data_IF_897500338655
#
_entry.id   IF_897500338655
#
_cell.length_a   1.000
_cell.length_b   1.000
_cell.length_c   1.000
_cell.angle_alpha   90.00
_cell.angle_beta   90.00
_cell.angle_gamma   90.00
#
_symmetry.space_group_name_H-M   'P 1'
#
loop_
_entity.id
_entity.type
_entity.pdbx_description
1 polymer ?
#
# COMPACT_ATOMS: atom_id res chain seq x y z
N UNK A 1 -16.31 42.53 -12.36
CA UNK A 1 -16.34 40.70 -11.58
C UNK A 1 -15.67 39.70 -11.96
N UNK A 2 -14.67 40.41 -12.89
CA UNK A 2 -14.18 38.71 -13.15
C UNK A 2 -12.33 38.81 -12.48
N UNK A 3 -11.99 40.05 -11.77
CA UNK A 3 -10.80 40.08 -10.70
C UNK A 3 -11.67 39.44 -9.43
N UNK A 4 -12.55 39.11 -9.35
CA UNK A 4 -12.72 37.88 -7.71
C UNK A 4 -12.57 36.49 -8.05
N UNK A 5 -12.30 36.13 -9.07
CA UNK A 5 -12.06 34.68 -10.05
C UNK A 5 -10.43 34.69 -10.07
N UNK A 6 -9.75 35.87 -10.63
CA UNK A 6 -8.67 35.81 -10.28
C UNK A 6 -7.97 35.76 -9.02
N UNK A 7 -8.22 36.66 -8.06
CA UNK A 7 -7.97 36.41 -6.32
C UNK A 7 -8.25 35.57 -5.47
N UNK A 8 -8.90 33.93 -6.37
CA UNK A 8 -9.37 32.91 -5.61
C UNK A 8 -7.60 31.67 -5.52
N UNK A 9 -7.54 31.97 -6.90
CA UNK A 9 -5.97 31.70 -7.11
C UNK A 9 -4.61 32.05 -6.27
N UNK A 10 -4.70 33.01 -5.35
CA UNK A 10 -3.61 33.95 -4.97
C UNK A 10 -3.48 33.63 -3.75
N UNK A 11 -4.06 32.76 -2.93
CA UNK A 11 -4.34 32.39 -1.33
C UNK A 11 -4.00 30.77 -0.92
N UNK A 12 -3.62 29.39 -1.83
CA UNK A 12 -3.17 28.58 -1.51
C UNK A 12 -1.87 28.13 -1.26
N UNK A 13 -1.34 29.35 -0.06
CA UNK A 13 -0.02 28.85 0.32
C UNK A 13 0.32 27.15 0.75
N UNK A 14 0.29 26.39 -0.49
CA UNK A 14 0.31 24.51 -0.27
C UNK A 14 1.82 24.88 -0.98
N UNK A 15 2.21 23.91 0.26
CA UNK A 15 4.11 23.97 0.31
C UNK A 15 3.98 22.82 -1.11
N UNK A 16 5.11 22.72 -1.83
CA UNK A 16 5.52 22.16 -3.53
C UNK A 16 5.23 20.72 -2.75
N UNK A 17 5.30 20.68 -1.43
CA UNK A 17 5.43 18.76 -1.27
C UNK A 17 4.51 18.15 -1.29
N UNK A 18 3.11 19.07 -1.18
CA UNK A 18 1.66 18.45 -0.90
C UNK A 18 1.26 18.48 -2.57
N UNK A 19 1.58 19.59 -2.81
CA UNK A 19 1.80 19.85 -5.03
C UNK A 19 1.84 18.40 -5.44
N UNK A 20 3.45 17.96 -4.91
CA UNK A 20 4.33 17.08 -5.46
C UNK A 20 3.14 15.58 -5.24
N UNK A 21 3.16 15.30 -3.57
CA UNK A 21 2.39 13.96 -3.61
C UNK A 21 1.16 14.16 -3.62
N UNK A 22 -0.22 15.20 -4.50
CA UNK A 22 -1.06 14.67 -4.90
C UNK A 22 -0.96 14.67 -6.66
N UNK A 23 0.37 14.86 -7.12
CA UNK A 23 1.00 14.09 -8.43
C UNK A 23 0.65 13.19 -8.28
N UNK A 24 1.72 12.49 -7.57
CA UNK A 24 2.14 10.85 -7.27
C UNK A 24 1.15 10.33 -7.07
N UNK A 25 0.07 10.83 -6.14
CA UNK A 25 -0.96 10.12 -5.85
C UNK A 25 -2.19 9.41 -7.17
N UNK A 26 -2.16 10.76 -7.95
CA UNK A 26 -3.49 10.80 -9.02
C UNK A 26 -2.92 9.52 -9.66
N UNK A 27 -1.65 8.95 -9.80
CA UNK A 27 -1.04 7.96 -10.88
C UNK A 27 -0.79 6.69 -9.93
N UNK A 28 -0.75 6.83 -8.57
CA UNK A 28 -1.09 5.53 -8.10
C UNK A 28 -2.14 5.27 -7.61
N UNK A 29 -3.42 6.13 -7.57
CA UNK A 29 -4.60 6.05 -7.49
C UNK A 29 -5.21 5.34 -9.05
N UNK A 30 -4.74 5.56 -9.75
CA UNK A 30 -5.06 5.36 -11.79
C UNK A 30 -4.82 4.15 -11.70
N UNK A 31 -3.56 3.72 -11.47
CA UNK A 31 -3.12 2.34 -11.73
C UNK A 31 -3.47 1.41 -10.86
N UNK A 32 -3.83 1.81 -9.46
CA UNK A 32 -4.40 0.83 -8.57
C UNK A 32 -6.00 0.69 -9.07
N UNK A 33 -6.87 1.87 -9.25
CA UNK A 33 -8.23 1.54 -9.69
C UNK A 33 -8.32 0.95 -11.22
N UNK A 34 -7.52 0.79 -12.37
CA UNK A 34 -7.36 0.05 -13.21
C UNK A 34 -7.24 -1.32 -12.93
N UNK A 35 -6.50 -1.33 -11.91
CA UNK A 35 -6.51 -2.88 -11.83
C UNK A 35 -7.03 -3.71 -11.30
N UNK A 36 -7.55 -3.10 -10.03
CA UNK A 36 -8.63 -3.70 -9.03
C UNK A 36 -9.99 -3.59 -9.25
N UNK A 37 -10.04 -2.13 -10.33
CA UNK A 37 -11.69 -1.90 -10.61
C UNK A 37 -12.71 -2.44 -9.35
N UNK A 38 -12.47 -1.78 -8.78
CA UNK A 38 -13.26 -2.07 -7.33
C UNK A 38 -15.05 -1.96 -7.63
N UNK A 39 -15.28 -1.30 -8.53
CA UNK A 39 -16.84 -1.89 -8.81
C UNK A 39 -16.93 -3.38 -9.12
N UNK A 40 -16.10 -4.12 -9.49
CA UNK A 40 -16.29 -5.51 -9.12
C UNK A 40 -15.67 -6.27 -8.11
N UNK A 41 -15.14 -5.66 -6.81
CA UNK A 41 -14.56 -6.65 -5.77
C UNK A 41 -15.72 -6.16 -4.48
N UNK A 42 -16.76 -7.72 -4.68
CA UNK A 42 -17.40 -6.83 -2.78
C UNK A 42 -16.43 -6.30 -2.00
N UNK A 43 -16.73 -5.14 -1.12
CA UNK A 43 -16.29 -4.89 -0.36
C UNK A 43 -16.49 -5.96 0.80
N UNK A 44 -17.51 -6.38 0.91
CA UNK A 44 -18.23 -7.30 2.45
C UNK A 44 -17.07 -8.24 2.15
N UNK A 45 -16.52 -8.73 1.30
CA UNK A 45 -16.13 -10.23 0.84
C UNK A 45 -14.84 -9.93 0.50
N UNK A 46 -13.99 -8.56 1.04
CA UNK A 46 -12.45 -8.50 1.49
C UNK A 46 -12.28 -8.81 2.42
N UNK A 47 -11.22 -9.99 2.28
CA UNK A 47 -10.27 -10.15 3.51
C UNK A 47 -10.13 -8.60 4.96
N UNK A 48 -10.00 -9.13 5.62
CA UNK A 48 -9.94 -7.87 7.19
C UNK A 48 -8.43 -7.08 6.93
N UNK A 49 -8.17 -7.76 5.99
CA UNK A 49 -6.23 -7.41 5.88
C UNK A 49 -6.29 -6.28 4.87
N UNK A 50 -7.10 -6.56 3.65
CA UNK A 50 -6.95 -6.11 2.66
C UNK A 50 -6.51 -4.55 2.37
N UNK A 51 -7.30 -3.79 3.10
CA UNK A 51 -6.87 -2.23 3.58
C UNK A 51 -5.28 -2.08 3.77
N UNK A 52 -4.88 -2.87 4.32
CA UNK A 52 -3.30 -2.55 5.01
C UNK A 52 -2.38 -3.25 3.75
N UNK A 53 -2.97 -4.08 2.75
CA UNK A 53 -2.45 -4.75 1.81
C UNK A 53 -2.26 -3.49 0.93
N UNK A 54 -2.96 -3.20 0.58
CA UNK A 54 -3.61 -2.31 -0.83
C UNK A 54 -2.66 -0.79 -0.35
N UNK A 55 -2.72 -0.60 1.00
CA UNK A 55 -2.01 0.82 1.40
C UNK A 55 -0.53 0.93 1.11
N UNK A 56 0.00 -0.45 1.97
CA UNK A 56 0.87 -1.23 1.32
C UNK A 56 1.98 -0.91 0.38
N UNK A 57 0.54 -1.35 -1.02
CA UNK A 57 1.15 -1.18 -2.24
C UNK A 57 1.30 -0.04 -2.99
N UNK A 58 -0.06 0.82 -2.50
CA UNK A 58 0.13 2.62 -2.99
C UNK A 58 1.27 3.18 -2.34
N UNK A 59 2.11 2.31 -1.42
CA UNK A 59 3.18 3.07 -0.36
C UNK A 59 4.64 2.68 -1.17
N UNK A 60 4.59 1.94 -1.47
CA UNK A 60 5.87 0.88 -2.53
C UNK A 60 5.91 1.70 -3.88
N UNK A 61 4.78 1.45 -4.03
CA UNK A 61 4.68 2.47 -5.70
C UNK A 61 4.71 3.78 -5.67
N UNK A 62 4.54 4.47 -4.40
CA UNK A 62 4.26 6.23 -4.44
C UNK A 62 6.13 6.29 -4.57
N UNK A 63 6.94 5.66 -3.39
CA UNK A 63 8.01 5.59 -3.15
C UNK A 63 8.98 5.08 -4.64
N UNK A 64 8.55 3.77 -5.71
CA UNK A 64 9.41 4.16 -6.81
C UNK A 64 9.44 5.55 -7.62
N UNK A 65 8.29 5.91 -7.81
CA UNK A 65 8.03 7.04 -8.46
C UNK A 65 8.76 8.57 -7.62
N UNK A 66 8.78 9.11 -6.88
CA UNK A 66 9.26 9.49 -6.06
C UNK A 66 11.00 9.40 -5.55
N UNK A 67 12.04 8.39 -6.10
CA UNK A 67 12.76 7.96 -6.32
C UNK A 67 13.51 8.44 -7.77
N UNK A 68 12.49 7.76 -8.75
CA UNK A 68 12.29 8.17 -10.02
C UNK A 68 12.56 9.50 -10.44
N UNK A 69 11.73 10.49 -10.11
CA UNK A 69 11.75 11.83 -9.83
C UNK A 69 12.31 12.47 -9.14
N UNK A 70 13.34 11.73 -8.29
CA UNK A 70 14.40 12.56 -7.25
C UNK A 70 13.82 13.70 -6.76
N UNK A 71 12.79 13.46 -5.76
CA UNK A 71 11.81 13.91 -4.89
C UNK A 71 13.09 13.21 -3.24
N UNK A 72 13.50 14.25 -2.77
CA UNK A 72 13.98 13.72 -1.42
C UNK A 72 13.42 14.06 -0.41
N UNK A 73 12.34 14.93 -0.15
CA UNK A 73 11.03 14.51 1.16
C UNK A 73 10.83 13.77 1.36
N UNK A 74 10.84 13.57 2.46
CA UNK A 74 10.68 11.59 2.99
C UNK A 74 9.10 11.78 3.51
N UNK A 75 8.24 13.01 3.56
CA UNK A 75 6.95 13.17 3.36
C UNK A 75 6.21 12.79 2.21
N UNK A 76 7.02 13.40 1.36
CA UNK A 76 6.23 13.02 -0.15
C UNK A 76 5.33 12.11 -0.33
N UNK A 77 5.90 10.37 -0.10
CA UNK A 77 5.71 9.24 -0.28
C UNK A 77 4.56 9.03 0.37
N UNK A 78 4.62 9.36 1.43
CA UNK A 78 3.56 8.88 2.80
C UNK A 78 2.49 9.77 2.55
N UNK A 79 2.28 11.17 1.93
CA UNK A 79 1.38 12.05 2.14
C UNK A 79 0.51 11.49 0.72
N UNK A 80 1.46 11.04 -0.49
CA UNK A 80 1.05 10.82 -1.33
C UNK A 80 0.06 9.68 -1.57
N UNK A 81 0.88 8.55 -0.61
CA UNK A 81 -0.11 7.25 -0.01
C UNK A 81 -1.51 7.44 0.26
N UNK A 82 -1.72 8.17 1.34
CA UNK A 82 -2.61 8.85 1.93
C UNK A 82 -3.87 9.26 1.20
N UNK A 83 -3.27 10.06 -0.04
CA UNK A 83 -4.38 10.71 -1.10
C UNK A 83 -4.55 9.93 -2.15
N UNK A 84 -3.72 9.15 -2.75
CA UNK A 84 -4.26 7.84 -3.27
C UNK A 84 -5.28 6.65 -2.68
N UNK A 85 -4.80 6.72 -1.35
CA UNK A 85 -5.65 5.40 -0.31
C UNK A 85 -6.96 6.34 -0.38
N UNK A 86 -7.23 7.62 -0.08
CA UNK A 86 -8.49 8.12 0.08
C UNK A 86 -9.33 8.19 -1.19
N UNK A 87 -8.89 7.84 -2.19
CA UNK A 87 -9.46 7.95 -3.14
C UNK A 87 -10.08 6.33 -3.91
N UNK A 88 -9.55 5.56 -3.53
CA UNK A 88 -9.19 4.18 -3.80
C UNK A 88 -9.98 3.56 -2.91
N UNK A 89 -10.00 4.03 -1.27
CA UNK A 89 -10.64 3.42 -0.27
C UNK A 89 -11.67 4.26 0.27
N UNK A 90 -12.54 4.60 -0.19
CA UNK A 90 -13.68 6.04 0.16
C UNK A 90 -14.05 5.26 0.78
N UNK A 91 -14.58 4.22 1.36
CA UNK A 91 -15.21 3.90 2.68
C UNK A 91 -14.39 3.58 4.05
N UNK A 92 -13.17 3.65 4.06
CA UNK A 92 -12.22 3.48 5.17
C UNK A 92 -12.05 5.17 5.59
N UNK A 93 -12.50 5.04 7.24
CA UNK A 93 -12.01 6.28 7.70
C UNK A 93 -10.62 6.34 7.59
N UNK A 94 -10.91 7.63 7.29
CA UNK A 94 -9.44 8.36 7.51
C UNK A 94 -8.33 8.50 8.41
N UNK A 95 -8.92 8.04 9.35
CA UNK A 95 -8.04 7.69 11.13
C UNK A 95 -7.63 7.07 10.49
N UNK A 96 -8.39 5.84 10.46
CA UNK A 96 -7.53 4.41 10.27
C UNK A 96 -6.80 4.02 9.05
N UNK A 97 -6.87 4.78 7.91
CA UNK A 97 -5.57 5.45 6.81
C UNK A 97 -4.74 5.82 7.77
N UNK A 98 -4.81 6.48 8.49
CA UNK A 98 -3.80 7.60 9.95
C UNK A 98 -2.53 6.66 10.24
N UNK A 99 -3.65 5.54 10.75
CA UNK A 99 -2.76 4.81 11.57
C UNK A 99 -2.15 3.60 10.36
N UNK A 100 -2.76 3.04 9.89
CA UNK A 100 -2.09 2.33 8.69
C UNK A 100 -0.62 3.02 8.17
N UNK A 101 -0.80 4.17 7.41
CA UNK A 101 0.43 5.23 7.19
C UNK A 101 1.56 5.88 8.16
N UNK A 102 1.07 5.73 9.48
CA UNK A 102 1.93 5.74 10.14
C UNK A 102 2.78 4.66 10.68
N UNK A 103 2.25 3.81 10.54
CA UNK A 103 2.82 2.07 11.40
C UNK A 103 3.44 1.06 10.12
N UNK A 104 4.25 2.29 9.04
CA UNK A 104 4.78 1.38 7.88
C UNK A 104 5.31 0.21 8.31
N UNK A 105 6.05 0.11 9.70
CA UNK A 105 6.67 -1.46 9.73
C UNK A 105 6.04 -2.45 10.70
N UNK A 106 5.08 -2.25 10.91
CA UNK A 106 4.73 -3.17 12.43
C UNK A 106 3.85 -4.31 11.37
N UNK A 107 2.96 -4.19 10.56
CA UNK A 107 2.19 -4.98 9.63
C UNK A 107 2.75 -5.66 8.65
N UNK A 108 2.78 -7.23 8.54
CA UNK A 108 2.96 -8.00 7.54
C UNK A 108 2.41 -7.56 6.87
N UNK A 109 0.95 -7.33 6.56
CA UNK A 109 0.19 -7.14 5.16
C UNK A 109 0.68 -5.81 4.70
N UNK A 110 0.87 -5.06 5.63
CA UNK A 110 1.21 -4.08 4.80
C UNK A 110 2.80 -4.01 3.93
N UNK A 111 3.57 -4.58 4.34
CA UNK A 111 5.48 -4.82 4.06
C UNK A 111 5.10 -5.51 3.20
N UNK A 112 3.98 -7.06 2.63
CA UNK A 112 3.86 -7.67 1.76
C UNK A 112 3.06 -6.96 0.61
N UNK A 113 2.57 -5.95 0.50
CA UNK A 113 1.70 -5.30 -0.19
C UNK A 113 2.73 -4.11 -0.56
N UNK A 114 3.78 -3.31 0.13
CA UNK A 114 4.74 -2.37 -0.15
C UNK A 114 5.87 -3.24 -1.53
N UNK A 115 5.93 -4.33 -0.83
CA UNK A 115 6.98 -4.99 -1.73
C UNK A 115 6.01 -5.16 -3.36
N UNK A 116 5.01 -5.98 -3.41
CA UNK A 116 4.39 -5.74 -4.66
C UNK A 116 3.98 -4.03 -5.10
N UNK A 117 3.88 -3.67 -4.48
CA UNK A 117 4.18 -2.20 -4.75
C UNK A 117 5.67 -1.23 -5.27
N UNK A 118 6.60 -2.11 -4.85
CA UNK A 118 8.04 -1.90 -5.55
C UNK A 118 8.44 -2.25 -6.56
N UNK A 119 7.57 -3.91 -6.93
CA UNK A 119 7.97 -4.27 -7.93
C UNK A 119 7.17 -3.80 -9.09
N UNK A 120 5.65 -3.57 -9.36
CA UNK A 120 5.15 -3.00 -10.02
C UNK A 120 5.12 -1.43 -10.65
N UNK A 121 6.14 -0.65 -9.65
CA UNK A 121 6.56 0.59 -9.69
C UNK A 121 7.70 0.56 -10.12
N UNK A 122 8.72 -0.03 -9.83
CA UNK A 122 9.95 -0.45 -10.95
C UNK A 122 10.12 -0.56 -12.02
N UNK A 123 8.87 -1.40 -12.48
CA UNK A 123 8.32 -1.65 -14.07
C UNK A 123 8.04 -0.36 -14.62
N UNK A 124 7.11 0.18 -14.03
CA UNK A 124 6.30 1.40 -14.61
C UNK A 124 6.96 2.31 -15.04
N UNK A 125 8.39 2.32 -13.83
CA UNK A 125 9.61 3.48 -14.23
C UNK A 125 10.23 3.03 -15.19
N UNK A 126 10.18 1.86 -15.35
CA UNK A 126 11.08 1.39 -16.07
C UNK A 126 10.51 1.60 -17.52
N UNK A 127 9.38 0.79 -17.81
CA UNK A 127 8.83 0.41 -19.11
C UNK A 127 7.65 1.53 -19.25
N UNK A 128 7.25 2.49 -18.67
CA UNK A 128 5.67 2.91 -19.00
C UNK A 128 4.72 2.05 -18.49
N UNK A 129 4.65 0.44 -18.30
CA UNK A 129 3.90 -0.49 -18.46
C UNK A 129 3.39 -0.46 -16.61
N UNK A 130 2.22 -0.97 -16.42
CA UNK A 130 1.23 -1.95 -15.51
C UNK A 130 2.40 -2.80 -15.07
N UNK A 131 2.30 -3.52 -13.68
CA UNK A 131 2.83 -4.84 -13.33
C UNK A 131 1.54 -5.79 -12.79
N UNK A 132 1.76 -6.96 -12.83
CA UNK A 132 1.09 -7.83 -11.89
C UNK A 132 0.85 -7.96 -11.05
N UNK A 133 2.13 -7.37 -10.19
CA UNK A 133 2.23 -8.03 -8.17
C UNK A 133 0.85 -7.58 -7.70
N UNK A 134 0.44 -6.37 -7.50
CA UNK A 134 -1.16 -6.26 -7.27
C UNK A 134 -2.03 -7.43 -7.53
N UNK A 135 -2.28 -7.51 -8.73
CA UNK A 135 -3.39 -9.18 -9.03
C UNK A 135 -2.26 -10.12 -8.22
N UNK A 136 -1.54 -10.25 -8.42
CA UNK A 136 -1.08 -11.53 -7.81
C UNK A 136 -1.22 -11.61 -6.01
N UNK A 137 -1.05 -10.65 -5.61
CA UNK A 137 -1.10 -10.48 -4.30
C UNK A 137 -2.56 -10.59 -3.96
N UNK A 138 -3.67 -9.94 -4.68
CA UNK A 138 -5.01 -10.07 -4.47
C UNK A 138 -5.29 -11.43 -4.69
N UNK A 139 -4.87 -12.48 -5.20
CA UNK A 139 -5.60 -13.68 -6.25
C UNK A 139 -5.08 -14.36 -5.21
N UNK A 140 -3.65 -14.50 -4.21
CA UNK A 140 -3.23 -15.33 -3.08
C UNK A 140 -4.12 -15.27 -1.88
N UNK A 141 -5.57 -15.62 -2.43
CA UNK A 141 -6.29 -15.46 -1.13
C UNK A 141 -5.77 -17.04 -0.33
N UNK A 142 -5.27 -17.80 -0.31
CA UNK A 142 -4.75 -18.85 0.31
C UNK A 142 -3.65 -18.29 1.15
N UNK A 143 -4.48 -17.87 2.61
CA UNK A 143 -3.47 -17.57 3.60
C UNK A 143 -2.42 -19.07 3.69
N UNK A 144 -0.83 -19.16 3.44
CA UNK A 144 -0.19 -20.07 3.95
C UNK A 144 -0.19 -20.48 5.27
N UNK A 145 -1.34 -21.49 5.51
CA UNK A 145 -1.33 -22.38 6.61
C UNK A 145 0.10 -21.99 7.52
N UNK A 146 0.52 -21.33 8.52
CA UNK A 146 1.82 -20.78 9.43
C UNK A 146 1.28 -22.42 10.03
N UNK A 147 2.44 -23.00 9.46
CA UNK A 147 3.11 -24.56 9.67
C UNK A 147 3.28 -24.75 11.25
N UNK A 148 2.58 -25.59 12.17
CA UNK A 148 2.76 -25.37 13.25
C UNK A 148 4.18 -25.62 13.43
N UNK A 149 4.88 -24.59 14.70
CA UNK A 149 5.87 -24.84 15.12
C UNK A 149 6.08 -26.55 15.75
N UNK A 150 6.85 -27.16 15.36
CA UNK A 150 7.37 -28.36 16.05
C UNK A 150 7.83 -28.15 17.14
N UNK A 151 7.35 -27.87 18.12
CA UNK A 151 8.37 -27.82 19.55
C UNK A 151 8.29 -29.42 19.38
N UNK A 152 9.57 -29.73 18.76
CA UNK A 152 10.21 -30.90 19.34
C UNK A 152 10.39 -30.72 20.92
N UNK A 153 10.12 -31.07 21.76
CA UNK A 153 9.90 -31.55 23.12
C UNK A 153 9.97 -32.69 22.99
N UNK A 154 11.24 -33.74 22.90
CA UNK A 154 11.37 -34.99 22.84
C UNK A 154 11.98 -35.47 24.12
N UNK A 155 11.41 -35.03 25.65
CA UNK A 155 11.88 -35.61 27.06
C UNK A 155 11.05 -36.75 27.60
N UNK A 156 10.85 -38.00 27.23
CA UNK A 156 10.46 -38.75 28.31
C UNK A 156 9.96 -40.28 27.00
N UNK A 157 10.48 -41.47 27.13
CA UNK A 157 11.61 -42.25 28.46
C UNK A 157 11.19 -43.49 27.90
N UNK A 158 11.97 -44.52 28.12
CA UNK A 158 12.00 -45.59 28.01
C UNK A 158 13.03 -46.92 28.70
N UNK A 159 12.84 -46.77 30.25
CA UNK A 159 13.70 -47.64 30.97
C UNK A 159 13.06 -49.06 30.69
N UNK A 160 14.11 -49.56 30.21
CA UNK A 160 14.12 -51.50 30.58
C UNK A 160 15.36 -52.06 30.74
N UNK A 161 15.04 -52.68 32.22
CA UNK A 161 16.14 -53.95 32.71
C UNK A 161 15.90 -54.69 31.77
N UNK A 162 16.58 -55.68 31.86
CA UNK A 162 16.59 -57.36 32.51
C UNK A 162 16.52 -57.88 30.92
N UNK A 163 17.61 -58.96 30.72
CA UNK A 163 17.70 -60.31 30.86
C UNK A 163 19.33 -60.22 30.83
#
# INVERSE_FOLDING_TARGET
>A
MFERLVRVNAASDESQEVLTARKVAAIVATLTTDITGFSKFDHRVLPRNFADKLVGYMHGFSLTICAAWRITEPGVPRAATRIAASFVLPHVEAHYLDQIVNEIGSCAEFSAGREAGLADGNRYVATGRRGTALIEMLMDRTGAAVAPFETDRGLSGQVSQEA
#
